data_IF_452276693384
#
_entry.id   IF_452276693384
#
_cell.length_a   1.000
_cell.length_b   1.000
_cell.length_c   1.000
_cell.angle_alpha   90.00
_cell.angle_beta   90.00
_cell.angle_gamma   90.00
#
_symmetry.space_group_name_H-M   'P 1'
#
loop_
_entity.id
_entity.type
_entity.pdbx_description
1 polymer ?
#
# COMPACT_ATOMS: atom_id res chain seq x y z
N UNK A 1 31.67 20.51 0.16
CA UNK A 1 30.49 20.45 1.07
C UNK A 1 29.63 19.96 0.49
N UNK A 2 29.13 21.08 -0.57
CA UNK A 2 27.70 20.69 -0.84
C UNK A 2 27.48 18.71 -1.67
N UNK A 3 28.04 18.74 -2.36
CA UNK A 3 28.31 17.24 -2.80
C UNK A 3 28.13 16.41 -1.63
N UNK A 4 28.44 16.30 -0.23
CA UNK A 4 28.84 15.41 0.66
C UNK A 4 27.48 15.72 1.24
N UNK A 5 26.55 16.74 1.79
CA UNK A 5 25.29 17.40 1.79
C UNK A 5 24.10 16.69 1.66
N UNK A 6 24.20 16.47 -0.22
CA UNK A 6 23.41 16.18 -0.89
C UNK A 6 23.39 14.21 -1.27
N UNK A 7 24.74 13.61 -0.80
CA UNK A 7 24.36 12.54 -0.67
C UNK A 7 24.00 12.10 0.72
N UNK A 8 24.28 12.96 2.34
CA UNK A 8 23.48 12.49 2.93
C UNK A 8 22.03 12.53 3.28
N UNK A 9 21.83 14.01 2.55
CA UNK A 9 20.01 14.06 2.50
C UNK A 9 19.82 12.29 1.19
N UNK A 10 20.25 12.37 0.20
CA UNK A 10 19.14 11.46 -0.36
C UNK A 10 19.60 9.94 -0.01
N UNK A 11 20.72 9.51 0.66
CA UNK A 11 20.86 8.20 1.66
C UNK A 11 19.82 8.27 2.41
N UNK A 12 19.17 8.98 3.32
CA UNK A 12 18.64 9.18 4.36
C UNK A 12 17.24 9.70 3.94
N UNK A 13 16.84 9.74 2.68
CA UNK A 13 15.68 9.90 1.81
C UNK A 13 15.15 8.39 1.84
N UNK A 14 16.60 7.53 0.77
CA UNK A 14 16.41 5.63 0.95
C UNK A 14 16.22 4.80 1.60
N UNK A 15 16.92 5.32 3.46
CA UNK A 15 17.25 4.58 4.05
C UNK A 15 15.15 4.93 4.94
N UNK A 16 15.15 5.78 5.11
CA UNK A 16 13.86 6.02 5.51
C UNK A 16 12.44 5.66 4.73
N UNK A 17 12.74 5.64 3.69
CA UNK A 17 11.99 4.81 2.23
C UNK A 17 11.90 3.60 2.46
N UNK A 18 12.86 3.21 2.13
CA UNK A 18 12.90 1.54 3.20
C UNK A 18 12.24 1.15 4.31
N UNK A 19 12.66 1.56 5.28
CA UNK A 19 12.58 1.28 6.27
C UNK A 19 11.23 1.27 6.56
N UNK A 20 10.38 2.44 6.49
CA UNK A 20 9.05 2.36 6.59
C UNK A 20 8.08 1.01 5.12
N UNK A 21 8.76 0.61 4.41
CA UNK A 21 8.43 -0.44 3.65
C UNK A 21 9.04 -1.70 4.56
N UNK A 22 10.08 -2.15 4.92
CA UNK A 22 9.86 -3.12 5.32
C UNK A 22 9.50 -3.13 7.15
N UNK A 23 9.04 -2.08 7.78
CA UNK A 23 8.47 -2.39 8.99
C UNK A 23 6.99 -2.93 8.04
N UNK A 24 6.21 -2.34 7.36
CA UNK A 24 5.09 -3.25 6.53
C UNK A 24 5.40 -3.88 5.25
N UNK A 25 5.90 -4.96 5.16
CA UNK A 25 6.38 -5.87 4.61
C UNK A 25 5.49 -6.35 2.99
N UNK A 26 4.19 -6.94 3.87
CA UNK A 26 3.35 -7.59 3.53
C UNK A 26 2.32 -6.60 2.73
N UNK A 27 2.71 -5.43 3.41
CA UNK A 27 1.66 -4.28 2.55
C UNK A 27 2.09 -3.78 1.56
N UNK A 28 3.80 -3.36 1.60
CA UNK A 28 3.91 -3.34 0.38
C UNK A 28 3.97 -4.77 -1.11
N UNK A 29 4.01 -5.62 -0.52
CA UNK A 29 3.61 -6.85 -1.44
C UNK A 29 2.30 -6.93 -2.24
N UNK A 30 1.57 -6.20 -1.43
CA UNK A 30 0.04 -5.99 -1.99
C UNK A 30 -0.26 -5.23 -2.92
N UNK A 31 0.79 -4.28 -3.06
CA UNK A 31 1.32 -3.43 -3.91
C UNK A 31 1.58 -3.52 -5.21
N UNK A 32 2.87 -4.60 -4.84
CA UNK A 32 3.38 -5.32 -5.74
C UNK A 32 2.61 -6.07 -6.60
N UNK A 33 1.62 -7.06 -5.85
CA UNK A 33 0.23 -7.66 -6.17
C UNK A 33 -0.33 -7.19 -7.34
N UNK A 34 -0.93 -5.89 -6.67
CA UNK A 34 -1.77 -4.99 -7.86
C UNK A 34 -1.35 -4.63 -8.84
N UNK A 35 -0.10 -4.38 -9.23
CA UNK A 35 0.63 -4.01 -10.20
C UNK A 35 0.62 -5.46 -10.87
N UNK A 36 0.79 -6.40 -10.64
CA UNK A 36 1.07 -7.69 -11.56
C UNK A 36 -0.46 -7.79 -12.04
N UNK A 37 -1.59 -7.81 -11.18
CA UNK A 37 -2.74 -8.15 -11.89
C UNK A 37 -3.19 -8.25 -12.91
N UNK A 38 -4.03 -8.85 -13.88
CA UNK A 38 -4.64 -8.91 -15.07
C UNK A 38 -5.28 -6.78 -15.19
N UNK A 39 -5.66 -6.16 -14.08
CA UNK A 39 -5.70 -5.22 -14.71
C UNK A 39 -4.99 -3.72 -15.08
N UNK A 40 -3.81 -4.34 -14.67
CA UNK A 40 -2.50 -3.43 -14.82
C UNK A 40 -1.49 -4.12 -16.04
N UNK A 41 -0.50 -4.99 -15.58
CA UNK A 41 0.78 -5.52 -16.45
C UNK A 41 0.17 -6.76 -17.08
N UNK A 42 -0.71 -7.36 -16.30
CA UNK A 42 -1.20 -9.05 -16.53
C UNK A 42 -0.26 -9.74 -16.90
N UNK A 43 0.23 -9.93 -15.69
CA UNK A 43 0.98 -10.77 -14.99
C UNK A 43 0.94 -11.58 -13.96
N UNK A 44 -0.17 -13.01 -13.84
CA UNK A 44 -0.53 -13.46 -12.91
C UNK A 44 0.36 -14.62 -12.32
N UNK A 45 1.50 -14.81 -13.08
CA UNK A 45 2.53 -15.67 -12.50
C UNK A 45 3.48 -14.66 -11.50
N UNK A 46 3.74 -13.69 -11.50
CA UNK A 46 4.26 -12.80 -11.01
C UNK A 46 3.57 -12.43 -9.96
N UNK A 47 2.05 -12.21 -9.75
CA UNK A 47 1.53 -12.16 -8.30
C UNK A 47 1.72 -12.89 -6.98
N UNK A 48 2.05 -14.29 -7.88
CA UNK A 48 2.39 -15.28 -6.36
C UNK A 48 3.74 -14.88 -5.47
N UNK A 49 4.54 -14.48 -6.87
CA UNK A 49 6.23 -13.62 -5.92
C UNK A 49 6.07 -12.46 -5.60
N UNK A 50 4.88 -11.93 -5.51
CA UNK A 50 4.65 -10.39 -5.06
C UNK A 50 5.78 -9.94 -3.80
N UNK A 51 5.64 -10.65 -3.19
CA UNK A 51 6.10 -10.65 -1.38
C UNK A 51 7.67 -11.00 -1.24
N UNK A 52 8.19 -12.11 -2.59
CA UNK A 52 9.62 -12.13 -2.64
C UNK A 52 10.01 -10.97 -3.59
N UNK A 53 9.45 -10.13 -4.19
CA UNK A 53 10.29 -9.06 -4.92
C UNK A 53 10.11 -8.41 -3.98
N UNK A 54 8.91 -7.87 -3.42
CA UNK A 54 9.06 -6.85 -2.16
C UNK A 54 9.83 -6.96 -1.05
N UNK A 55 10.55 -8.10 -0.81
CA UNK A 55 11.99 -8.48 0.02
C UNK A 55 12.84 -8.10 -0.55
N UNK A 56 13.33 -8.38 -1.32
CA UNK A 56 14.53 -8.08 -2.69
C UNK A 56 14.17 -6.55 -3.01
N UNK A 57 13.57 -6.01 -3.23
CA UNK A 57 13.49 -4.48 -3.71
C UNK A 57 13.89 -3.82 -2.08
N UNK A 58 13.06 -3.78 -1.20
CA UNK A 58 13.22 -3.51 0.16
C UNK A 58 14.66 -3.26 0.75
N UNK A 59 15.33 -5.06 0.46
CA UNK A 59 16.28 -5.26 0.95
C UNK A 59 17.47 -4.35 0.25
N UNK A 60 17.63 -4.45 -1.66
CA UNK A 60 18.18 -3.38 -2.44
C UNK A 60 18.16 -1.84 -1.81
N UNK A 61 17.08 -1.48 -1.41
CA UNK A 61 16.85 -0.19 -1.01
C UNK A 61 17.60 0.48 0.12
N UNK A 62 17.44 -0.27 1.68
CA UNK A 62 18.03 0.10 2.76
C UNK A 62 19.62 -0.10 2.21
N UNK A 63 20.25 -1.51 1.86
CA UNK A 63 21.47 -1.39 1.86
C UNK A 63 21.99 -0.38 0.80
N UNK A 64 21.85 -0.31 -0.22
CA UNK A 64 22.11 0.89 -1.05
C UNK A 64 22.18 1.99 -0.37
N UNK A 65 21.44 2.63 0.34
CA UNK A 65 20.99 4.14 0.97
C UNK A 65 21.71 4.20 1.97
N UNK A 66 22.03 2.65 2.99
CA UNK A 66 22.87 2.72 3.83
C UNK A 66 24.23 2.71 2.99
N UNK A 67 24.90 1.89 2.12
CA UNK A 67 26.11 2.25 1.73
C UNK A 67 26.51 3.21 1.02
N UNK A 68 25.50 3.89 0.78
CA UNK A 68 25.64 5.91 -0.02
C UNK A 68 25.95 6.89 1.35
N UNK A 69 25.15 6.19 2.62
CA UNK A 69 25.39 6.97 3.75
C UNK A 69 26.84 6.74 3.98
N UNK A 70 27.52 5.44 4.11
CA UNK A 70 28.69 5.35 4.75
C UNK A 70 29.99 5.33 3.46
N UNK A 71 29.93 5.78 2.01
CA UNK A 71 30.28 6.27 1.07
C UNK A 71 31.08 4.55 0.73
N UNK A 72 30.53 3.56 0.99
CA UNK A 72 30.99 1.97 0.30
C UNK A 72 30.51 2.32 -1.30
N UNK A 73 31.46 1.17 -1.69
CA UNK A 73 31.17 0.79 -3.44
C UNK A 73 30.63 2.57 -4.24
N UNK A 74 31.56 3.42 -3.97
CA UNK A 74 30.18 4.11 -4.24
C UNK A 74 29.52 4.62 -5.76
N UNK A 75 30.49 3.85 -6.91
CA UNK A 75 30.07 3.75 -8.20
C UNK A 75 28.99 2.67 -8.42
N UNK A 76 29.23 1.55 -7.42
CA UNK A 76 28.06 0.18 -7.53
C UNK A 76 27.10 0.85 -7.05
N UNK A 77 26.96 1.55 -6.12
CA UNK A 77 25.48 1.99 -5.06
C UNK A 77 24.73 2.89 -5.43
N UNK A 78 25.75 4.28 -6.30
CA UNK A 78 24.86 4.96 -7.01
C UNK A 78 24.44 4.47 -8.51
N UNK A 79 25.21 3.40 -9.30
CA UNK A 79 24.53 3.21 -10.35
C UNK A 79 23.38 2.19 -10.31
N UNK A 80 23.57 1.14 -8.83
CA UNK A 80 22.38 0.72 -8.36
C UNK A 80 20.94 1.21 -8.02
N UNK A 81 21.06 2.39 -6.95
CA UNK A 81 19.88 3.27 -6.85
C UNK A 81 19.63 4.24 -7.88
N UNK A 82 20.05 4.23 -9.19
CA UNK A 82 19.73 5.25 -10.37
C UNK A 82 18.68 4.04 -11.07
N UNK A 83 18.98 3.12 -11.14
CA UNK A 83 18.25 1.38 -11.64
C UNK A 83 17.49 1.44 -10.65
N UNK A 84 17.57 1.21 -9.50
CA UNK A 84 16.25 1.04 -8.79
C UNK A 84 15.23 2.38 -8.64
N UNK A 85 15.33 3.75 -8.98
CA UNK A 85 14.96 4.61 -9.36
C UNK A 85 14.20 4.89 -10.16
N UNK A 86 14.73 4.07 -11.49
CA UNK A 86 14.25 4.35 -12.98
C UNK A 86 13.35 2.98 -13.03
N UNK A 87 13.29 1.99 -12.09
CA UNK A 87 11.52 0.97 -11.56
C UNK A 87 10.98 1.61 -11.18
N UNK A 88 11.53 2.35 -10.24
CA UNK A 88 10.20 2.49 -9.57
C UNK A 88 9.55 3.92 -10.12
N UNK A 89 10.23 4.86 -10.83
CA UNK A 89 9.83 5.99 -11.66
C UNK A 89 8.53 5.27 -12.57
N UNK A 90 8.95 4.30 -13.57
CA UNK A 90 8.37 3.62 -14.25
C UNK A 90 7.01 3.30 -14.43
N UNK A 91 6.83 2.50 -12.71
CA UNK A 91 5.86 2.19 -11.87
C UNK A 91 4.26 3.11 -11.28
N UNK A 92 5.23 4.14 -11.37
CA UNK A 92 4.68 6.03 -10.54
C UNK A 92 4.18 6.32 -11.64
N UNK A 93 4.68 6.53 -12.42
CA UNK A 93 4.36 6.95 -14.20
C UNK A 93 3.54 6.08 -14.13
N UNK A 94 3.13 4.96 -14.97
CA UNK A 94 2.00 4.29 -15.46
C UNK A 94 0.86 4.11 -14.25
N UNK A 95 1.06 4.09 -13.08
CA UNK A 95 0.01 4.27 -12.12
C UNK A 95 -0.40 5.84 -12.05
N UNK A 96 0.46 7.05 -12.67
CA UNK A 96 -0.21 8.14 -12.98
C UNK A 96 -0.89 8.58 -14.06
N UNK A 97 -0.39 7.93 -15.06
CA UNK A 97 -0.94 7.53 -16.53
C UNK A 97 -2.13 7.26 -16.32
N UNK A 98 -2.11 5.67 -16.34
CA UNK A 98 -3.58 5.18 -16.15
C UNK A 98 -4.33 4.85 -14.97
N UNK A 99 -4.44 5.52 -14.24
CA UNK A 99 -4.81 6.04 -12.56
C UNK A 99 -5.39 4.44 -12.03
N UNK A 100 -4.24 3.45 -12.58
CA UNK A 100 -5.30 1.97 -12.19
C UNK A 100 -4.33 1.82 -10.36
N UNK A 101 -3.08 2.13 -9.95
CA UNK A 101 -2.89 2.04 -8.27
C UNK A 101 -2.88 3.49 -7.76
N UNK A 102 -3.62 3.73 -6.74
CA UNK A 102 -3.96 5.03 -6.39
C UNK A 102 -2.55 5.42 -5.01
N UNK A 103 -1.74 4.41 -4.96
CA UNK A 103 -0.93 4.71 -3.84
C UNK A 103 0.48 3.48 -4.56
N UNK A 104 1.48 4.48 -4.98
CA UNK A 104 2.83 3.67 -5.03
C UNK A 104 3.45 2.92 -3.96
N UNK A 105 3.30 3.60 -2.90
CA UNK A 105 3.75 2.71 -1.81
C UNK A 105 5.29 2.93 -1.29
N UNK A 106 5.74 3.73 -2.04
CA UNK A 106 7.02 4.73 -2.07
C UNK A 106 7.63 4.70 -0.16
N UNK A 107 6.67 5.55 -0.05
CA UNK A 107 6.79 5.47 2.14
C UNK A 107 5.90 4.48 2.68
N UNK A 108 5.87 3.43 2.14
CA UNK A 108 4.28 2.51 3.16
C UNK A 108 3.13 3.22 3.21
N UNK A 109 2.51 2.88 3.70
CA UNK A 109 1.25 3.50 4.76
C UNK A 109 1.69 5.26 5.26
N UNK A 110 2.52 4.93 5.77
CA UNK A 110 3.11 5.99 6.19
C UNK A 110 2.66 7.97 6.26
N UNK A 111 3.27 7.93 4.78
CA UNK A 111 2.72 8.88 3.53
C UNK A 111 2.43 8.62 2.64
N UNK A 112 1.03 8.59 2.27
CA UNK A 112 0.26 8.24 1.35
C UNK A 112 0.36 9.48 0.65
N UNK A 113 0.99 9.40 -1.17
CA UNK A 113 1.14 10.22 -1.95
C UNK A 113 0.45 10.70 -3.08
N UNK A 114 -0.44 11.14 -4.24
CA UNK A 114 -0.92 10.72 -5.17
C UNK A 114 0.33 10.02 -5.84
N UNK A 115 -0.32 9.66 -7.27
CA UNK A 115 0.59 8.89 -7.97
C UNK A 115 1.22 9.86 -8.79
N UNK A 116 0.67 11.00 -9.13
CA UNK A 116 1.52 11.99 -9.92
C UNK A 116 2.60 13.06 -8.60
N UNK A 117 2.26 12.88 -7.50
CA UNK A 117 3.27 13.57 -6.44
C UNK A 117 4.43 12.08 -6.27
N UNK A 118 4.21 11.30 -6.11
CA UNK A 118 5.28 9.76 -5.99
C UNK A 118 5.83 10.20 -6.97
N UNK A 119 5.87 10.26 -8.66
CA UNK A 119 6.58 10.31 -9.59
C UNK A 119 7.23 11.36 -9.23
N UNK A 120 7.20 12.97 -9.47
CA UNK A 120 7.67 14.01 -9.36
C UNK A 120 8.98 13.92 -8.15
N UNK A 121 8.62 13.19 -7.17
CA UNK A 121 9.57 12.63 -6.10
C UNK A 121 10.83 12.01 -6.45
N UNK A 122 10.13 11.24 -7.73
CA UNK A 122 11.12 9.64 -7.79
C UNK A 122 12.19 10.42 -9.20
N UNK A 123 11.28 11.73 -9.80
CA UNK A 123 12.10 12.44 -10.61
C UNK A 123 13.02 13.21 -9.79
N UNK A 124 12.82 14.01 -9.40
CA UNK A 124 13.67 14.61 -8.48
C UNK A 124 15.08 13.29 -7.86
N UNK A 125 14.55 12.75 -6.98
CA UNK A 125 15.20 11.74 -6.55
C UNK A 125 16.42 11.06 -7.48
N UNK A 126 15.76 10.99 -8.61
CA UNK A 126 16.51 10.52 -10.19
C UNK A 126 17.61 11.67 -10.38
N UNK A 127 17.12 12.27 -10.51
CA UNK A 127 18.12 14.39 -10.95
C UNK A 127 18.91 14.44 -9.74
N UNK A 128 18.77 13.94 -8.65
CA UNK A 128 20.09 13.93 -7.68
C UNK A 128 20.87 12.62 -7.06
N UNK A 129 20.07 11.42 -7.67
CA UNK A 129 21.03 10.92 -7.76
C UNK A 129 22.20 10.90 -9.23
N UNK A 130 22.16 10.93 -10.12
CA UNK A 130 22.50 11.61 -11.46
C UNK A 130 23.46 12.64 -10.92
N UNK A 131 22.99 13.69 -10.51
CA UNK A 131 24.04 14.55 -9.89
C UNK A 131 25.17 14.44 -8.97
N UNK A 132 24.49 13.67 -8.15
CA UNK A 132 25.53 13.25 -7.44
C UNK A 132 27.07 12.26 -8.14
N UNK A 133 26.19 11.14 -9.04
CA UNK A 133 27.07 10.51 -9.92
C UNK A 133 28.14 11.25 -10.74
N UNK A 134 27.35 11.97 -11.22
CA UNK A 134 28.48 12.91 -11.51
C UNK A 134 29.35 13.85 -11.02
N UNK A 135 28.96 14.20 -9.99
CA UNK A 135 30.36 14.95 -9.06
C UNK A 135 30.73 13.84 -8.31
N UNK A 136 30.70 12.71 -7.96
CA UNK A 136 31.33 11.86 -7.88
C UNK A 136 32.64 10.95 -8.60
N UNK A 137 32.34 11.12 -10.27
CA UNK A 137 33.04 10.86 -11.11
C UNK A 137 34.66 10.47 -10.92
N UNK A 138 35.03 11.47 -10.72
CA UNK A 138 36.19 11.75 -10.73
C UNK A 138 37.17 10.98 -9.45
N UNK A 139 36.07 10.39 -8.00
CA UNK A 139 36.77 9.83 -7.38
C UNK A 139 36.22 8.40 -7.47
N UNK A 140 35.29 7.76 -8.54
CA UNK A 140 35.91 6.18 -8.84
C UNK A 140 36.60 5.76 -9.73
N UNK A 141 37.32 7.03 -10.48
CA UNK A 141 38.77 6.55 -10.60
C UNK A 141 39.91 6.49 -10.09
N UNK A 142 40.41 6.81 -8.61
CA UNK A 142 40.75 6.18 -7.86
C UNK A 142 41.37 5.00 -8.00
N UNK A 143 41.72 4.09 -8.33
CA UNK A 143 42.14 2.84 -8.89
C UNK A 143 43.82 3.08 -9.48
N UNK A 144 44.23 3.71 -9.61
CA UNK A 144 45.69 3.90 -10.15
C UNK A 144 46.85 4.18 -8.85
N UNK A 145 47.34 2.85 -8.82
CA UNK A 145 48.90 2.73 -9.59
C UNK A 145 49.89 3.01 -8.70
N UNK A 146 50.97 2.92 -7.89
CA UNK A 146 52.09 3.41 -7.00
C UNK A 146 51.54 4.58 -6.65
N UNK A 147 51.36 4.44 -5.16
CA UNK A 147 51.21 5.49 -4.34
C UNK A 147 51.08 5.25 -3.04
N UNK A 148 52.71 5.21 -2.46
CA UNK A 148 53.24 5.11 -0.91
C UNK A 148 52.10 5.98 0.20
N UNK A 149 51.38 4.76 0.88
CA UNK A 149 50.74 5.82 2.54
C UNK A 149 49.97 6.76 2.61
N UNK A 150 48.69 6.11 2.24
CA UNK A 150 47.42 6.73 2.99
C UNK A 150 46.90 5.41 3.74
N UNK A 151 47.29 5.10 5.27
CA UNK A 151 46.29 3.99 5.45
C UNK A 151 44.76 4.10 5.55
N UNK A 152 44.34 3.92 4.64
CA UNK A 152 42.66 4.60 3.94
C UNK A 152 42.14 3.99 5.65
N UNK A 153 41.48 4.40 6.44
CA UNK A 153 40.84 3.38 7.76
C UNK A 153 39.87 2.50 7.12
N UNK A 154 40.03 1.30 7.93
CA UNK A 154 40.06 0.10 7.54
C UNK A 154 38.57 0.15 7.27
N UNK A 155 38.29 -0.34 5.79
CA UNK A 155 36.71 -0.62 5.21
C UNK A 155 36.21 -1.54 6.69
N UNK A 156 36.66 -2.62 7.23
CA UNK A 156 36.18 -3.57 8.05
C UNK A 156 35.19 -3.17 9.20
N UNK A 157 35.54 -1.29 9.83
CA UNK A 157 34.27 -1.15 10.76
C UNK A 157 33.37 -1.10 9.71
N UNK A 158 33.21 0.02 8.62
CA UNK A 158 32.21 0.45 8.01
C UNK A 158 31.19 -0.98 7.42
N UNK A 159 31.92 -2.33 7.14
CA UNK A 159 31.17 -3.82 6.68
C UNK A 159 31.21 -4.07 7.88
N UNK A 160 31.49 -3.93 9.35
CA UNK A 160 30.44 -4.56 10.36
C UNK A 160 29.45 -3.95 11.02
N UNK A 161 29.11 -2.41 10.55
CA UNK A 161 28.52 -1.44 11.10
C UNK A 161 27.08 -2.02 9.75
N UNK A 162 27.71 -2.12 8.22
CA UNK A 162 26.35 -2.67 8.08
C UNK A 162 26.15 -3.83 7.75
N UNK A 163 26.70 -4.88 8.52
CA UNK A 163 26.37 -6.36 9.06
C UNK A 163 25.07 -5.94 10.18
N UNK A 164 25.54 -4.93 10.98
CA UNK A 164 24.75 -5.12 12.23
C UNK A 164 23.14 -4.74 11.72
N UNK A 165 23.51 -3.59 10.54
CA UNK A 165 22.01 -3.05 10.23
C UNK A 165 21.25 -3.74 9.51
N UNK A 166 21.93 -4.65 8.48
CA UNK A 166 21.23 -6.19 7.79
C UNK A 166 20.80 -6.89 8.55
N UNK A 167 21.04 -6.96 10.02
CA UNK A 167 20.91 -7.82 11.19
C UNK A 167 19.45 -7.47 11.35
N UNK A 168 19.26 -6.43 12.01
CA UNK A 168 18.62 -5.36 12.54
C UNK A 168 17.27 -5.33 11.45
N UNK A 169 17.36 -4.77 10.47
CA UNK A 169 16.28 -4.74 9.15
C UNK A 169 15.97 -6.20 8.72
N UNK A 170 16.34 -7.17 8.99
CA UNK A 170 16.07 -8.72 8.71
C UNK A 170 15.40 -9.14 10.16
N UNK A 171 15.35 -8.95 11.06
CA UNK A 171 14.42 -9.31 11.90
C UNK A 171 13.20 -8.07 12.04
N UNK A 172 13.00 -6.67 11.74
CA UNK A 172 12.23 -5.86 11.46
C UNK A 172 11.30 -6.43 10.53
N UNK A 173 12.06 -6.93 8.86
CA UNK A 173 11.44 -7.39 7.98
C UNK A 173 10.55 -9.02 8.56
N UNK A 174 10.98 -9.77 9.54
CA UNK A 174 10.58 -11.02 9.77
C UNK A 174 9.44 -11.10 10.62
N UNK A 175 9.80 -10.17 11.67
CA UNK A 175 8.56 -9.61 12.06
C UNK A 175 7.71 -8.98 11.35
N UNK A 176 7.39 -8.15 10.42
CA UNK A 176 6.40 -7.75 9.99
C UNK A 176 5.68 -8.88 8.82
N UNK A 177 6.33 -9.50 8.34
CA UNK A 177 6.07 -10.90 7.89
C UNK A 177 5.20 -11.77 8.62
N UNK A 178 5.52 -12.04 9.96
CA UNK A 178 5.18 -13.29 10.61
C UNK A 178 4.49 -12.55 11.55
N UNK A 179 3.93 -11.49 11.87
CA UNK A 179 2.90 -11.17 12.82
C UNK A 179 2.66 -9.54 12.03
N UNK A 180 1.61 -8.91 12.66
CA UNK A 180 1.73 -7.37 12.23
C UNK A 180 2.47 -6.85 12.16
N UNK A 181 2.77 -5.71 11.88
CA UNK A 181 3.88 -4.62 11.93
C UNK A 181 3.98 -4.02 13.22
N UNK A 182 5.14 -4.09 13.87
CA UNK A 182 5.92 -3.35 15.13
C UNK A 182 4.54 -1.51 15.09
N UNK A 183 5.06 -1.16 14.29
CA UNK A 183 4.53 0.43 13.76
C UNK A 183 3.35 0.32 13.00
N UNK A 184 2.09 0.29 13.36
CA UNK A 184 1.17 0.53 12.46
C UNK A 184 0.58 1.94 12.03
N UNK A 185 0.84 2.14 10.90
CA UNK A 185 0.63 3.44 10.25
C UNK A 185 -0.61 3.28 9.81
N UNK A 186 -1.63 2.40 9.31
CA UNK A 186 -3.05 2.78 9.51
C UNK A 186 -4.37 3.08 10.40
N UNK A 187 -5.43 3.74 9.40
CA UNK A 187 -6.05 3.96 10.30
C UNK A 187 -6.90 3.06 10.93
N UNK A 188 -6.59 1.54 11.08
CA UNK A 188 -7.23 0.51 11.70
C UNK A 188 -6.13 0.37 12.73
N UNK A 189 -5.38 1.35 13.51
CA UNK A 189 -4.50 0.70 14.45
C UNK A 189 -5.49 0.66 15.91
N UNK A 190 -4.22 -0.12 16.70
CA UNK A 190 -5.49 -0.31 17.96
C UNK A 190 -5.88 0.81 18.65
N UNK A 191 -6.84 1.52 19.54
CA UNK A 191 -7.22 2.47 19.88
C UNK A 191 -7.93 3.20 18.71
N UNK A 192 -8.22 2.85 17.72
CA UNK A 192 -9.35 3.83 16.90
C UNK A 192 -10.99 3.77 17.10
N UNK A 193 -11.46 4.59 17.09
CA UNK A 193 -12.74 4.45 17.19
C UNK A 193 -13.49 4.57 16.01
N UNK A 194 -13.78 3.48 15.22
CA UNK A 194 -14.87 3.12 13.78
C UNK A 194 -15.37 4.27 13.50
N UNK A 195 -16.32 3.67 14.96
CA UNK A 195 -17.67 5.02 14.52
C UNK A 195 -17.25 6.81 14.89
N UNK A 196 -16.53 6.90 15.40
CA UNK A 196 -15.85 8.59 15.38
C UNK A 196 -15.59 8.32 14.18
N UNK A 197 -14.51 7.60 13.70
CA UNK A 197 -14.07 8.15 12.25
C UNK A 197 -14.89 8.07 10.81
N UNK A 198 -15.98 7.25 11.25
CA UNK A 198 -16.96 7.49 10.00
C UNK A 198 -17.78 8.46 10.04
N UNK A 199 -18.26 9.36 11.50
CA UNK A 199 -18.57 10.01 11.59
C UNK A 199 -18.01 11.90 11.15
N UNK A 200 -16.65 11.72 11.07
CA UNK A 200 -15.21 12.27 10.64
C UNK A 200 -15.60 12.00 9.00
N UNK A 201 -15.97 11.25 8.82
CA UNK A 201 -15.79 11.40 7.39
C UNK A 201 -17.55 11.57 6.32
N UNK A 202 -18.41 11.17 7.36
CA UNK A 202 -19.82 11.67 6.89
C UNK A 202 -19.73 13.30 6.96
N UNK A 203 -19.31 14.08 8.12
CA UNK A 203 -19.29 15.57 7.73
C UNK A 203 -18.31 16.18 6.86
N UNK A 204 -17.47 15.61 6.63
CA UNK A 204 -16.22 16.08 5.30
C UNK A 204 -16.45 15.09 4.12
N UNK A 205 -17.76 14.62 3.52
CA UNK A 205 -17.65 13.64 2.35
C UNK A 205 -16.78 13.58 1.05
N UNK A 206 -16.15 12.94 0.78
CA UNK A 206 -15.18 13.22 -0.90
C UNK A 206 -16.10 13.35 -1.85
N UNK A 207 -16.22 14.72 -2.30
CA UNK A 207 -16.98 14.81 -3.46
C UNK A 207 -16.75 14.20 -4.98
N UNK A 208 -17.75 13.31 -5.42
CA UNK A 208 -16.95 12.55 -6.68
C UNK A 208 -18.22 13.32 -7.83
N UNK A 209 -17.36 13.63 -8.97
CA UNK A 209 -18.04 13.64 -10.00
C UNK A 209 -17.98 12.55 -11.58
N UNK A 210 -19.43 12.40 -11.79
CA UNK A 210 -19.44 12.07 -13.25
C UNK A 210 -19.23 12.68 -13.87
N UNK A 211 -18.29 11.86 -14.96
CA UNK A 211 -17.89 12.29 -16.25
C UNK A 211 -18.51 11.43 -17.65
N UNK A 212 -19.03 11.65 -18.54
CA UNK A 212 -19.58 10.71 -19.81
C UNK A 212 -18.81 11.21 -21.06
N UNK A 213 -18.46 9.92 -21.01
CA UNK A 213 -17.93 9.99 -22.86
C UNK A 213 -19.51 10.17 -23.67
N UNK A 214 -19.69 10.93 -24.40
CA UNK A 214 -20.51 11.54 -25.32
C UNK A 214 -20.04 11.43 -26.86
N UNK A 215 -20.12 10.06 -27.47
CA UNK A 215 -19.95 9.77 -29.10
C UNK A 215 -21.07 10.73 -29.83
N UNK A 216 -20.97 11.28 -30.70
CA UNK A 216 -21.48 12.34 -31.76
C UNK A 216 -21.66 11.02 -33.18
N UNK A 217 -22.76 10.55 -33.09
CA UNK A 217 -23.19 9.76 -34.30
C UNK A 217 -23.24 10.06 -35.78
N UNK A 218 -23.22 11.05 -35.70
CA UNK A 218 -23.06 11.76 -36.66
C UNK A 218 -21.69 12.14 -37.74
N UNK A 219 -20.96 12.55 -36.63
CA UNK A 219 -19.07 13.57 -36.80
C UNK A 219 -18.19 12.17 -36.32
N UNK A 220 -19.02 11.09 -35.41
CA UNK A 220 -17.74 10.41 -34.66
C UNK A 220 -16.73 10.99 -33.71
N UNK A 221 -17.34 12.39 -33.07
CA UNK A 221 -16.49 12.92 -32.33
C UNK A 221 -16.67 12.43 -31.09
N UNK A 222 -15.92 12.49 -29.62
CA UNK A 222 -15.90 12.18 -28.60
C UNK A 222 -15.79 13.59 -27.71
N UNK A 223 -16.63 13.97 -26.95
CA UNK A 223 -16.86 14.81 -26.31
C UNK A 223 -16.82 14.41 -24.38
N UNK A 224 -15.98 14.65 -23.93
CA UNK A 224 -15.96 14.41 -22.20
C UNK A 224 -16.75 15.46 -21.42
N UNK A 225 -18.22 15.17 -20.72
CA UNK A 225 -19.21 16.44 -20.13
C UNK A 225 -19.37 15.72 -19.02
N UNK A 226 -19.04 16.20 -17.93
CA UNK A 226 -19.78 16.67 -16.68
C UNK A 226 -20.93 16.43 -16.21
N UNK A 227 -21.39 15.57 -15.28
CA UNK A 227 -23.11 15.34 -15.06
C UNK A 227 -23.79 16.52 -14.79
N UNK A 228 -22.88 18.02 -14.19
CA UNK A 228 -24.17 18.73 -14.21
C UNK A 228 -24.17 19.29 -15.53
N UNK A 229 -23.16 19.77 -16.46
CA UNK A 229 -23.37 19.95 -17.87
C UNK A 229 -24.31 18.88 -18.72
N UNK A 230 -24.07 17.58 -18.61
CA UNK A 230 -24.89 16.93 -19.19
C UNK A 230 -26.15 17.00 -18.71
N UNK A 231 -26.99 17.19 -18.01
CA UNK A 231 -28.07 17.73 -17.47
C UNK A 231 -28.90 19.21 -18.08
N UNK A 232 -27.43 19.81 -17.54
CA UNK A 232 -27.96 21.38 -17.89
C UNK A 232 -28.09 22.15 -19.54
N UNK A 233 -27.27 21.23 -20.42
CA UNK A 233 -27.43 21.32 -21.32
C UNK A 233 -27.88 20.21 -22.64
N UNK A 234 -29.29 20.84 -22.65
CA UNK A 234 -30.70 20.36 -23.67
C UNK A 234 -29.71 19.31 -24.97
N UNK A 235 -28.72 20.37 -25.20
CA UNK A 235 -28.01 19.52 -26.60
C UNK A 235 -27.34 17.81 -26.72
N UNK A 236 -27.02 17.73 -25.31
CA UNK A 236 -26.85 16.39 -24.96
C UNK A 236 -27.64 14.93 -24.80
N UNK A 237 -29.01 15.51 -24.47
CA UNK A 237 -29.99 14.21 -24.07
C UNK A 237 -31.50 14.81 -25.08
N UNK A 238 -31.15 15.92 -25.43
CA UNK A 238 -32.52 15.91 -25.69
C UNK A 238 -33.03 15.21 -27.41
N UNK A 239 -34.46 14.85 -27.52
CA UNK A 239 -35.02 14.32 -28.76
C UNK A 239 -34.10 14.50 -29.34
N UNK A 240 -33.37 14.02 -30.96
CA UNK A 240 -32.72 14.35 -32.13
C UNK A 240 -31.36 14.83 -31.88
N UNK A 241 -31.17 14.28 -30.15
CA UNK A 241 -29.14 14.41 -30.24
C UNK A 241 -28.14 13.72 -30.92
N UNK A 242 -27.44 14.62 -31.17
CA UNK A 242 -26.56 13.46 -32.26
C UNK A 242 -25.52 12.69 -30.93
N UNK A 243 -25.79 13.16 -29.70
CA UNK A 243 -24.91 12.82 -29.00
C UNK A 243 -25.08 11.54 -28.26
N UNK A 244 -24.83 10.23 -28.03
CA UNK A 244 -25.05 9.29 -26.87
C UNK A 244 -23.93 9.05 -25.98
N UNK A 245 -24.03 8.79 -24.94
CA UNK A 245 -23.46 7.90 -23.64
C UNK A 245 -22.60 6.72 -24.54
N UNK A 246 -21.37 7.08 -24.38
CA UNK A 246 -20.66 5.55 -24.31
C UNK A 246 -20.50 4.33 -22.87
N UNK A 247 -21.70 3.49 -23.25
CA UNK A 247 -21.71 2.99 -22.51
C UNK A 247 -20.63 1.66 -21.89
N UNK A 248 -20.05 2.27 -20.32
CA UNK A 248 -18.84 1.13 -20.14
C UNK A 248 -17.60 2.62 -20.14
N UNK A 249 -18.34 3.67 -20.32
CA UNK A 249 -16.96 4.67 -20.55
C UNK A 249 -17.29 5.96 -19.60
N UNK A 250 -17.86 5.82 -18.40
CA UNK A 250 -18.53 6.71 -17.38
C UNK A 250 -17.13 6.97 -16.47
N UNK A 251 -16.92 7.96 -15.92
CA UNK A 251 -15.64 8.13 -15.35
C UNK A 251 -16.11 8.82 -13.87
N UNK A 252 -15.99 8.05 -12.89
CA UNK A 252 -16.25 8.82 -11.98
C UNK A 252 -14.84 9.60 -11.37
N UNK A 253 -15.11 11.09 -11.09
CA UNK A 253 -13.83 11.72 -10.76
C UNK A 253 -13.79 12.30 -9.31
N UNK A 254 -13.16 12.26 -8.62
CA UNK A 254 -12.95 12.85 -7.54
C UNK A 254 -12.53 14.41 -7.23
N UNK A 255 -13.74 15.28 -7.26
CA UNK A 255 -13.18 16.45 -7.61
C UNK A 255 -13.01 17.83 -6.42
N UNK A 256 -13.34 17.28 -4.89
CA UNK A 256 -12.80 17.39 -3.82
C UNK A 256 -12.15 16.19 -2.63
N UNK A 257 -11.28 16.53 -2.55
CA UNK A 257 -11.37 15.61 -1.54
C UNK A 257 -11.20 15.80 -0.47
N UNK A 258 -12.38 14.76 0.49
CA UNK A 258 -12.71 15.10 2.50
C UNK A 258 -11.98 14.85 2.96
N UNK A 259 -12.62 14.12 4.04
CA UNK A 259 -11.76 13.68 5.27
C UNK A 259 -11.23 12.28 4.66
N UNK A 260 -9.83 11.85 4.47
CA UNK A 260 -9.09 10.69 3.92
C UNK A 260 -9.27 9.64 5.17
N UNK A 261 -9.74 8.49 4.73
CA UNK A 261 -9.25 7.33 5.73
C UNK A 261 -10.06 5.95 4.82
N UNK A 262 -9.34 5.02 5.05
CA UNK A 262 -9.42 3.61 4.76
C UNK A 262 -11.30 3.05 5.51
N UNK A 263 -11.31 3.65 6.66
CA UNK A 263 -12.16 3.51 7.44
C UNK A 263 -13.32 3.98 6.34
N UNK A 264 -13.76 4.22 5.92
CA UNK A 264 -15.12 4.26 4.52
C UNK A 264 -15.15 2.88 3.56
N UNK A 265 -13.97 1.84 3.71
CA UNK A 265 -14.08 0.83 3.32
C UNK A 265 -14.47 0.22 3.88
N UNK A 266 -14.74 0.05 5.59
CA UNK A 266 -15.38 -1.17 6.32
C UNK A 266 -16.70 -0.64 6.27
N UNK A 267 -17.20 -1.29 5.46
CA UNK A 267 -18.57 -2.20 5.10
C UNK A 267 -18.90 -3.90 5.19
N UNK A 268 -19.67 -3.98 6.05
CA UNK A 268 -19.46 -5.10 6.06
C UNK A 268 -21.14 -5.82 5.97
N UNK A 269 -21.37 -6.71 5.34
CA UNK A 269 -22.37 -7.41 4.75
C UNK A 269 -22.89 -8.43 4.98
N UNK A 270 -24.22 -9.18 4.77
CA UNK A 270 -24.65 -10.33 5.33
C UNK A 270 -24.25 -11.00 3.86
N UNK A 271 -24.51 -12.23 3.60
CA UNK A 271 -24.09 -13.08 2.06
C UNK A 271 -25.88 -12.97 1.33
N UNK A 272 -26.73 -11.98 1.84
CA UNK A 272 -27.70 -11.65 1.25
C UNK A 272 -27.58 -10.32 0.90
N UNK A 273 -26.56 -9.79 0.80
CA UNK A 273 -26.48 -8.32 1.13
C UNK A 273 -26.83 -7.01 1.67
N UNK A 274 -27.41 -7.52 3.14
CA UNK A 274 -27.79 -6.32 4.01
C UNK A 274 -26.79 -5.83 4.91
N UNK A 275 -26.48 -5.08 5.08
CA UNK A 275 -25.32 -4.30 5.89
C UNK A 275 -25.40 -4.48 7.24
N UNK A 276 -24.47 -4.73 7.65
CA UNK A 276 -24.29 -5.19 9.36
C UNK A 276 -23.56 -4.33 9.82
N UNK A 277 -22.69 -3.39 9.62
CA UNK A 277 -21.59 -2.56 9.69
C UNK A 277 -22.08 -1.92 11.49
N UNK A 278 -23.46 -1.04 11.22
CA UNK A 278 -24.20 -0.26 12.45
C UNK A 278 -24.14 -1.49 13.79
N UNK A 279 -24.21 -2.69 13.21
CA UNK A 279 -24.85 -3.18 14.75
C UNK A 279 -23.25 -3.79 14.77
N UNK A 280 -22.20 -3.56 13.97
CA UNK A 280 -21.18 -4.72 14.64
C UNK A 280 -20.24 -3.25 15.08
N UNK A 281 -20.14 -2.03 14.84
CA UNK A 281 -19.74 -0.98 15.68
C UNK A 281 -20.43 -0.57 17.19
N UNK A 282 -21.72 -0.76 17.21
CA UNK A 282 -22.17 -0.07 18.44
C UNK A 282 -22.52 -1.67 19.12
N UNK A 283 -22.70 -2.42 19.33
CA UNK A 283 -22.18 -3.88 20.02
C UNK A 283 -21.33 -3.01 21.24
N UNK A 284 -21.59 -3.69 22.29
CA UNK A 284 -20.59 -3.40 23.22
C UNK A 284 -19.43 -4.62 23.46
N UNK A 285 -19.60 -5.41 23.00
CA UNK A 285 -18.07 -6.36 22.33
C UNK A 285 -18.62 -6.93 21.14
N UNK A 286 -17.47 -6.63 20.29
CA UNK A 286 -17.82 -7.90 18.93
C UNK A 286 -16.32 -8.27 18.56
N UNK A 287 -15.88 -9.65 18.16
CA UNK A 287 -15.20 -10.38 18.01
C UNK A 287 -15.26 -10.87 16.62
N UNK A 288 -14.48 -10.15 15.67
CA UNK A 288 -14.27 -10.55 14.18
C UNK A 288 -13.35 -11.24 13.60
N UNK A 289 -13.81 -12.25 12.92
CA UNK A 289 -12.35 -12.92 12.06
C UNK A 289 -12.51 -12.96 10.78
N UNK A 290 -11.59 -12.27 10.02
CA UNK A 290 -11.68 -11.84 8.86
C UNK A 290 -10.53 -12.68 8.27
N UNK A 291 -10.97 -13.25 6.73
CA UNK A 291 -9.99 -13.23 6.04
C UNK A 291 -10.15 -13.01 4.57
N UNK A 292 -9.14 -12.72 3.51
CA UNK A 292 -9.13 -11.84 2.37
C UNK A 292 -8.86 -13.12 1.48
N UNK A 293 -8.02 -14.14 1.38
CA UNK A 293 -7.42 -15.14 0.66
C UNK A 293 -8.32 -16.26 1.61
N UNK A 294 -9.53 -16.93 1.98
CA UNK A 294 -10.20 -17.88 2.81
C UNK A 294 -9.62 -19.67 1.95
N UNK A 295 -9.30 -19.53 0.64
CA UNK A 295 -8.40 -20.71 0.60
C UNK A 295 -7.54 -21.00 0.87
N UNK A 296 -6.44 -19.84 1.23
CA UNK A 296 -4.87 -20.41 1.73
C UNK A 296 -5.38 -20.62 3.24
N UNK A 297 -6.61 -20.88 4.01
CA UNK A 297 -6.22 -20.89 5.08
C UNK A 297 -6.76 -22.74 5.74
N UNK A 298 -6.03 -22.80 6.73
CA UNK A 298 -5.50 -24.23 7.05
C UNK A 298 -6.51 -24.77 7.73
N UNK A 299 -7.39 -25.78 7.45
CA UNK A 299 -8.62 -26.57 7.98
C UNK A 299 -8.55 -26.23 9.70
N UNK A 300 -7.23 -26.78 10.46
CA UNK A 300 -6.94 -26.74 11.83
C UNK A 300 -7.16 -25.73 12.48
N UNK A 301 -6.48 -24.39 11.84
CA UNK A 301 -6.16 -22.93 12.03
C UNK A 301 -7.51 -22.83 12.33
N UNK A 302 -8.76 -22.90 11.01
CA UNK A 302 -10.04 -22.44 11.34
C UNK A 302 -11.09 -22.82 12.39
N UNK A 303 -11.07 -24.01 12.44
CA UNK A 303 -11.69 -24.52 13.49
C UNK A 303 -10.81 -24.34 14.88
N UNK A 304 -10.11 -23.88 15.14
CA UNK A 304 -9.24 -23.33 16.47
C UNK A 304 -9.38 -22.29 16.70
N UNK A 305 -9.82 -20.97 15.94
CA UNK A 305 -10.23 -19.88 16.06
C UNK A 305 -11.71 -19.88 16.31
N UNK A 306 -12.26 -20.66 15.56
CA UNK A 306 -13.83 -20.47 15.65
C UNK A 306 -14.13 -20.86 16.98
N UNK A 307 -13.73 -21.64 17.54
CA UNK A 307 -13.86 -22.78 18.96
C UNK A 307 -13.40 -21.30 19.66
N UNK A 308 -12.63 -20.94 19.84
CA UNK A 308 -11.87 -19.91 20.79
C UNK A 308 -13.39 -18.51 20.54
N UNK A 309 -13.41 -18.00 19.66
CA UNK A 309 -14.35 -17.03 19.34
C UNK A 309 -15.70 -17.36 20.03
N UNK A 310 -16.28 -18.31 19.36
CA UNK A 310 -17.47 -18.90 20.10
C UNK A 310 -18.09 -19.36 21.44
N UNK A 311 -16.43 -19.51 22.51
CA UNK A 311 -16.43 -19.38 23.76
C UNK A 311 -16.27 -17.93 24.41
N UNK A 312 -16.46 -16.82 23.54
CA UNK A 312 -16.52 -15.45 24.33
C UNK A 312 -17.73 -15.34 24.67
N UNK A 313 -18.66 -15.46 25.75
CA UNK A 313 -19.71 -14.85 25.68
C UNK A 313 -20.45 -13.60 25.66
N UNK A 314 -21.29 -13.29 25.54
CA UNK A 314 -22.07 -12.02 25.18
C UNK A 314 -21.29 -11.02 24.25
N UNK A 315 -20.62 -11.69 23.64
CA UNK A 315 -19.66 -11.08 22.39
C UNK A 315 -20.36 -10.89 20.65
N UNK A 316 -20.64 -10.38 19.88
CA UNK A 316 -20.98 -10.12 18.81
C UNK A 316 -20.22 -10.60 18.26
N UNK A 317 -20.81 -11.96 17.21
CA UNK A 317 -19.00 -12.83 16.58
C UNK A 317 -19.90 -13.12 15.38
N UNK A 318 -18.52 -12.53 14.42
CA UNK A 318 -18.71 -12.68 12.80
C UNK A 318 -17.56 -13.22 11.97
N UNK A 319 -17.76 -13.96 11.02
CA UNK A 319 -16.34 -14.29 9.96
C UNK A 319 -16.64 -13.44 9.15
N UNK A 320 -15.89 -12.67 8.41
CA UNK A 320 -15.67 -11.98 7.85
C UNK A 320 -14.98 -12.38 6.20
N UNK A 321 -15.47 -13.00 5.07
CA UNK A 321 -14.20 -13.53 4.27
C UNK A 321 -14.67 -12.54 2.86
N UNK A 322 -14.20 -12.86 1.56
CA UNK A 322 -14.58 -12.95 0.25
C UNK A 322 -15.40 -13.81 -0.20
N UNK A 323 -15.71 -14.88 0.42
CA UNK A 323 -16.57 -15.80 -0.14
C UNK A 323 -17.77 -16.23 1.44
N UNK A 324 -18.89 -16.70 1.01
CA UNK A 324 -20.08 -16.79 1.69
C UNK A 324 -20.35 -17.78 3.07
N UNK A 325 -19.24 -18.76 2.45
CA UNK A 325 -19.31 -20.18 3.49
C UNK A 325 -17.90 -20.26 3.61
N UNK A 326 -16.75 -19.31 4.38
CA UNK A 326 -15.90 -19.64 4.57
C UNK A 326 -15.70 -20.50 5.82
N UNK A 327 -16.50 -19.54 6.62
CA UNK A 327 -16.35 -19.66 8.50
C UNK A 327 -17.74 -20.97 8.86
N UNK A 328 -17.95 -22.28 9.30
CA UNK A 328 -18.85 -23.06 9.75
C UNK A 328 -19.54 -22.84 11.10
N UNK A 329 -19.13 -22.58 11.94
CA UNK A 329 -19.83 -22.52 13.10
C UNK A 329 -20.03 -20.96 13.91
N UNK A 330 -19.27 -20.07 13.12
CA UNK A 330 -20.00 -18.67 13.19
C UNK A 330 -20.65 -18.04 12.28
N UNK A 331 -21.25 -17.08 12.20
CA UNK A 331 -21.87 -16.49 11.33
C UNK A 331 -21.15 -16.00 10.28
N UNK A 332 -21.36 -15.61 8.76
CA UNK A 332 -20.33 -15.61 8.00
C UNK A 332 -21.07 -13.75 7.61
N UNK A 333 -20.67 -13.32 7.69
CA UNK A 333 -20.42 -12.20 6.47
C UNK A 333 -19.34 -11.89 4.94
N UNK A 334 -19.49 -10.30 4.47
CA UNK A 334 -18.56 -10.47 3.54
C UNK A 334 -18.17 -8.81 3.52
N UNK A 335 -16.72 -8.88 3.09
CA UNK A 335 -16.21 -7.60 2.67
C UNK A 335 -15.31 -7.97 1.84
N UNK A 336 -15.32 -6.92 0.70
CA UNK A 336 -14.24 -6.72 -0.29
C UNK A 336 -12.68 -7.37 0.37
N UNK A 337 -11.85 -7.48 -0.27
CA UNK A 337 -10.66 -8.40 0.04
C UNK A 337 -9.55 -7.14 -0.33
N UNK A 338 -9.66 -6.45 -1.04
CA UNK A 338 -9.03 -5.43 -0.81
C UNK A 338 -8.90 -4.42 0.61
N UNK A 339 -10.50 -4.02 0.96
CA UNK A 339 -10.32 -3.16 2.12
C UNK A 339 -10.02 -4.38 3.65
N UNK A 340 -10.31 -5.41 3.06
CA UNK A 340 -9.66 -6.26 4.42
C UNK A 340 -8.28 -6.17 4.69
N UNK A 341 -7.53 -6.04 3.17
CA UNK A 341 -6.18 -6.13 3.30
C UNK A 341 -5.70 -5.09 4.20
N UNK A 342 -6.82 -3.85 3.81
CA UNK A 342 -6.23 -2.81 5.07
C UNK A 342 -6.14 -2.71 6.79
N UNK A 343 -6.87 -3.81 6.94
CA UNK A 343 -7.45 -3.80 8.27
C UNK A 343 -6.07 -3.99 9.24
N UNK A 344 -5.59 -5.47 8.20
CA UNK A 344 -4.64 -6.50 9.12
C UNK A 344 -3.80 -6.90 7.84
N UNK A 345 -2.12 -7.68 8.03
CA UNK A 345 -1.84 -8.13 7.27
C UNK A 345 -2.11 -9.71 7.18
N UNK A 346 -2.37 -10.10 8.27
CA UNK A 346 -2.30 -11.85 8.48
C UNK A 346 -3.61 -11.84 8.04
N UNK A 347 -3.54 -13.52 7.72
CA UNK A 347 -4.92 -14.10 7.29
C UNK A 347 -4.87 -15.41 7.88
N UNK A 348 -5.91 -15.72 8.30
CA UNK A 348 -6.55 -15.50 8.87
C UNK A 348 -6.16 -14.07 10.00
N UNK A 349 -6.91 -13.53 10.58
CA UNK A 349 -6.88 -12.50 11.82
C UNK A 349 -7.87 -12.30 12.54
N UNK A 350 -7.73 -11.74 13.86
CA UNK A 350 -9.08 -11.52 14.75
C UNK A 350 -8.63 -10.17 15.07
N UNK A 351 -10.19 -9.42 15.01
CA UNK A 351 -10.42 -7.72 15.44
C UNK A 351 -11.31 -7.63 16.64
N UNK A 352 -10.99 -7.45 17.50
CA UNK A 352 -11.60 -7.33 18.44
C UNK A 352 -12.35 -5.69 18.90
N UNK A 353 -13.79 -5.30 18.71
CA UNK A 353 -14.23 -3.96 19.25
C UNK A 353 -14.79 -4.07 20.75
N UNK A 354 -15.18 -2.80 21.16
CA UNK A 354 -16.03 -2.46 22.28
C UNK A 354 -16.39 -1.27 21.93
N UNK A 355 -17.69 -1.16 21.89
CA UNK A 355 -18.37 -0.15 21.25
C UNK A 355 -17.57 0.89 20.31
N UNK A 356 -17.45 0.04 19.27
CA UNK A 356 -17.00 0.51 18.16
C UNK A 356 -14.95 0.75 17.90
N UNK A 357 -14.62 0.82 19.20
CA UNK A 357 -13.23 0.78 19.29
C UNK A 357 -12.65 -0.10 19.20
N UNK A 358 -11.61 -0.38 18.24
CA UNK A 358 -10.63 -1.52 18.54
C UNK A 358 -9.48 -1.10 19.22
N UNK A 359 -10.42 -2.31 20.40
CA UNK A 359 -8.87 -2.74 21.47
C UNK A 359 -8.27 -4.16 21.12
N UNK A 360 -8.06 -4.91 20.43
CA UNK A 360 -7.13 -5.69 19.95
C UNK A 360 -7.28 -5.98 18.77
N UNK A 361 -5.99 -6.40 17.68
CA UNK A 361 -6.02 -6.90 16.41
C UNK A 361 -4.87 -7.28 16.25
N UNK A 362 -4.85 -9.18 15.99
CA UNK A 362 -3.65 -9.84 15.97
C UNK A 362 -3.76 -11.12 14.89
N UNK A 363 -2.94 -11.81 14.61
CA UNK A 363 -2.86 -12.63 13.60
C UNK A 363 -3.99 -13.69 14.42
N UNK A 364 -4.02 -14.68 13.88
CA UNK A 364 -5.50 -15.72 14.11
C UNK A 364 -4.50 -16.67 15.11
N UNK A 365 -3.10 -16.89 14.60
CA UNK A 365 -2.69 -18.07 14.49
C UNK A 365 -1.76 -18.11 16.29
N UNK A 366 -1.82 -16.27 16.77
CA UNK A 366 -1.26 -15.79 17.86
C UNK A 366 -2.81 -16.20 18.70
N UNK A 367 -3.74 -15.38 17.68
CA UNK A 367 -4.61 -15.48 19.09
C UNK A 367 -5.72 -17.28 19.29
N UNK A 368 -4.75 -17.90 18.81
CA UNK A 368 -5.40 -19.73 19.40
C UNK A 368 -4.18 -19.72 20.10
N UNK A 369 -3.62 -19.46 20.61
CA UNK A 369 -2.35 -20.06 21.36
C UNK A 369 -2.76 -19.04 22.76
#
# INVERSE_FOLDING_TARGET
MIKGLLRFIIAVIFILSGFVKAVDLVGFSFKMEEYFSPAVFNMPFFEKFALLFSIIVVVLELFLGFMLLLKLKLKFTLSSLIALCVFFGFLTFYSAYFNVVTDCGCFGDAIKFTPWQSFFKDIALLAGLILLFVLYRKEFRKKDEYGVTRKEPSNKFKYILLGIFSLIMIYIMAQGIMHEPMIDFRDYKIGTDIKGEKAKISKNPSEYKTFYSLKNQKTGEVLRVNQDDYIKETKYWAEGSPWKIEEGKNESVLVKEGYKSEIVKFKIEDPSGMELTEEIITAPKAVLVFSYHPKEISADLLQKVEAKVNAQKGALIYGISTEPRTFKTIKNAMMDGTAIKTIARSNPFVLILENGKIIDKQPAKDYVK
#
